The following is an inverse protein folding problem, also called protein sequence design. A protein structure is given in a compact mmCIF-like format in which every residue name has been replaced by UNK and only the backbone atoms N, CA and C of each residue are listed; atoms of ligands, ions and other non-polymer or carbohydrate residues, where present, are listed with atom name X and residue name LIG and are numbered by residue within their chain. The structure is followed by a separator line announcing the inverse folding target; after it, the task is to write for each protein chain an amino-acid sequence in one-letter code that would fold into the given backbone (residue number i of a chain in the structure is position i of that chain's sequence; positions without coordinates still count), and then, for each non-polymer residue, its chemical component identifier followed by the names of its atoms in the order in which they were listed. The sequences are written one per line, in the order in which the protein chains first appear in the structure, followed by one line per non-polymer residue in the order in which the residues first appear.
data_IF_910086226552
#
_entry.id   IF_910086226552
#
_cell.length_a   1.000
_cell.length_b   1.000
_cell.length_c   1.000
_cell.angle_alpha   90.00
_cell.angle_beta   90.00
_cell.angle_gamma   90.00
#
_symmetry.space_group_name_H-M   'P 1'
#
loop_
_entity.id
_entity.type
_entity.pdbx_description
1 polymer ?
#
# COMPACT_ATOMS: atom_id res chain seq x y z
N UNK A 1 5.06 14.85 8.06
CA UNK A 1 5.82 14.20 9.00
C UNK A 1 6.93 12.66 8.35
N UNK A 2 7.86 12.29 8.06
CA UNK A 2 8.29 11.05 7.53
C UNK A 2 7.47 10.02 8.13
N UNK A 3 7.36 9.08 6.77
CA UNK A 3 6.67 7.67 7.53
C UNK A 3 7.79 7.17 7.93
N UNK A 4 6.89 5.99 9.10
CA UNK A 4 7.29 5.13 9.63
C UNK A 4 7.52 3.65 9.83
N UNK A 5 7.16 3.53 8.33
CA UNK A 5 7.28 2.30 7.49
C UNK A 5 8.33 1.84 7.36
N UNK A 6 8.49 0.17 8.02
CA UNK A 6 9.80 -0.21 7.61
C UNK A 6 10.02 -1.52 7.07
N UNK A 7 10.66 -2.35 5.88
CA UNK A 7 10.70 -3.33 5.58
C UNK A 7 12.28 -3.92 5.33
N UNK A 8 11.99 -5.34 5.93
CA UNK A 8 12.67 -6.33 6.29
C UNK A 8 12.18 -7.55 5.04
N UNK A 9 13.73 -8.50 5.28
CA UNK A 9 13.64 -9.35 5.30
C UNK A 9 13.37 -10.48 6.77
N UNK A 10 12.17 -11.43 7.07
CA UNK A 10 12.41 -12.21 8.18
C UNK A 10 13.57 -13.58 7.85
N UNK A 11 12.98 -14.57 8.76
CA UNK A 11 14.25 -15.83 9.04
C UNK A 11 13.94 -16.47 7.66
N UNK A 12 12.87 -16.26 7.52
CA UNK A 12 12.48 -17.24 6.43
C UNK A 12 12.64 -17.14 4.71
N UNK A 13 13.05 -15.58 4.77
CA UNK A 13 13.39 -14.86 3.43
C UNK A 13 12.06 -14.38 2.80
N UNK A 14 11.16 -14.04 3.87
CA UNK A 14 10.14 -13.43 3.43
C UNK A 14 9.82 -11.91 3.41
N UNK A 15 9.29 -10.91 2.76
CA UNK A 15 9.06 -9.96 2.73
C UNK A 15 8.73 -9.11 3.96
N UNK A 16 8.60 -8.92 4.79
CA UNK A 16 7.57 -7.65 5.98
C UNK A 16 7.97 -6.17 5.89
N UNK A 17 6.73 -5.44 6.03
CA UNK A 17 6.19 -4.48 6.65
C UNK A 17 6.13 -4.44 7.86
N UNK A 18 6.61 -3.01 8.60
CA UNK A 18 5.94 -2.78 10.01
C UNK A 18 5.76 -1.30 9.81
N UNK A 19 5.27 -0.62 10.58
CA UNK A 19 4.88 1.08 10.55
C UNK A 19 4.28 0.96 12.27
N UNK A 20 3.97 2.22 12.89
CA UNK A 20 3.72 2.36 13.93
C UNK A 20 2.20 3.28 13.82
N UNK A 21 1.82 3.74 14.61
CA UNK A 21 0.42 4.11 14.50
C UNK A 21 1.02 5.95 13.64
N UNK A 22 0.32 6.20 12.71
CA UNK A 22 -1.09 5.76 12.40
C UNK A 22 -0.76 4.87 11.02
N UNK A 23 1.10 4.70 10.23
CA UNK A 23 0.76 4.10 9.26
C UNK A 23 1.10 2.37 9.63
N UNK A 24 0.40 2.02 10.72
CA UNK A 24 0.71 0.52 10.88
C UNK A 24 -0.93 -0.23 10.18
N UNK A 25 -1.79 0.43 9.67
CA UNK A 25 -2.57 0.76 8.77
C UNK A 25 -2.07 0.58 7.44
N UNK A 26 -1.25 1.11 6.57
CA UNK A 26 -0.93 1.37 5.69
C UNK A 26 0.64 0.13 5.70
N UNK A 27 0.93 -0.15 6.79
CA UNK A 27 2.04 -1.44 6.66
C UNK A 27 1.18 -2.80 6.60
N UNK A 28 -0.30 -3.00 7.34
CA UNK A 28 -0.97 -3.79 7.48
C UNK A 28 -1.71 -4.34 6.00
N UNK A 29 -1.76 -3.20 5.37
CA UNK A 29 -2.36 -3.40 3.69
C UNK A 29 -1.50 -3.80 2.75
N UNK A 30 -0.54 -2.65 2.97
CA UNK A 30 0.86 -3.83 2.02
C UNK A 30 1.15 -5.25 2.26
N UNK A 31 1.09 -5.69 3.31
CA UNK A 31 1.49 -6.58 3.54
C UNK A 31 0.15 -7.75 3.45
N UNK A 32 -0.73 -7.71 3.48
CA UNK A 32 -1.81 -8.34 3.53
C UNK A 32 -2.71 -8.14 2.22
N UNK A 33 -3.04 -6.99 1.42
CA UNK A 33 -3.57 -7.15 0.19
C UNK A 33 -2.99 -7.38 -0.88
N UNK A 34 -1.60 -6.19 -0.79
CA UNK A 34 -0.60 -5.92 -2.04
C UNK A 34 0.37 -7.09 -1.75
N UNK A 35 0.40 -7.76 -1.05
CA UNK A 35 1.39 -8.69 -0.79
C UNK A 35 3.32 -8.98 -1.74
N UNK A 36 3.86 -9.82 -1.15
CA UNK A 36 5.15 -9.62 -1.84
C UNK A 36 4.90 -10.33 -3.16
N UNK A 37 3.78 -9.07 -4.01
CA UNK A 37 3.82 -9.32 -5.23
C UNK A 37 3.95 -8.21 -6.37
N UNK A 38 4.97 -8.81 -7.14
CA UNK A 38 5.55 -7.02 -8.52
C UNK A 38 4.54 -6.48 -8.97
N UNK A 39 3.56 -7.65 -9.70
CA UNK A 39 2.66 -7.59 -10.33
C UNK A 39 1.49 -6.69 -9.90
N UNK A 40 0.73 -7.06 -8.62
CA UNK A 40 -0.16 -6.14 -7.80
C UNK A 40 0.60 -4.96 -7.63
N UNK A 41 1.84 -4.74 -6.95
CA UNK A 41 2.41 -3.38 -6.78
C UNK A 41 2.57 -2.80 -8.05
N UNK A 42 3.26 -3.35 -9.15
CA UNK A 42 2.88 -2.52 -10.62
C UNK A 42 1.54 -2.12 -11.19
N UNK A 43 0.87 -2.85 -10.98
CA UNK A 43 -0.88 -2.86 -10.83
C UNK A 43 -1.35 -1.55 -10.64
N UNK A 44 -1.29 -1.32 -9.07
CA UNK A 44 -1.26 -0.03 -8.53
C UNK A 44 -0.56 1.03 -8.64
N UNK A 45 0.27 0.89 -8.98
CA UNK A 45 0.82 2.30 -9.88
C UNK A 45 0.67 3.00 -10.99
N UNK A 46 0.03 1.74 -11.94
CA UNK A 46 -0.56 2.15 -13.28
C UNK A 46 -2.29 2.58 -12.48
N UNK A 47 -2.81 2.32 -11.39
CA UNK A 47 -3.61 3.09 -11.54
C UNK A 47 -3.48 4.07 -10.95
N UNK A 48 -2.70 4.51 -9.86
CA UNK A 48 -2.44 6.00 -9.56
C UNK A 48 -1.70 7.18 -10.72
N UNK A 49 -1.36 6.70 -11.39
CA UNK A 49 -0.99 7.00 -12.66
C UNK A 49 -2.33 7.60 -13.61
N UNK A 50 -2.88 6.96 -13.65
CA UNK A 50 -4.48 7.60 -14.49
C UNK A 50 -5.47 7.93 -13.42
N UNK A 51 -5.42 8.00 -12.44
CA UNK A 51 -6.02 9.12 -11.79
C UNK A 51 -5.61 10.18 -11.17
N UNK A 52 -4.08 10.55 -11.17
CA UNK A 52 -3.09 11.72 -11.30
C UNK A 52 -3.01 12.35 -12.71
N UNK A 53 -3.55 11.57 -13.80
CA UNK A 53 -3.51 11.95 -15.21
C UNK A 53 -4.84 12.80 -15.76
N UNK A 54 -5.46 11.97 -14.99
CA UNK A 54 -7.16 12.26 -14.65
C UNK A 54 -8.32 11.94 -15.73
N UNK A 55 -7.53 10.47 -15.96
CA UNK A 55 -8.07 9.29 -16.87
C UNK A 55 -8.93 8.66 -15.89
N UNK A 56 -8.90 8.90 -14.58
CA UNK A 56 -9.86 8.03 -14.52
C UNK A 56 -10.03 9.40 -13.07
N UNK A 57 -11.05 9.34 -12.07
CA UNK A 57 -11.53 10.06 -11.12
C UNK A 57 -11.55 9.34 -10.35
N UNK A 58 -12.22 7.99 -9.40
CA UNK A 58 -11.92 7.27 -8.56
C UNK A 58 -11.71 5.92 -8.86
N UNK A 59 -10.97 5.32 -8.43
CA UNK A 59 -10.77 3.37 -8.32
C UNK A 59 -10.94 3.26 -6.56
N UNK A 60 -12.14 2.29 -6.97
CA UNK A 60 -12.16 1.43 -5.41
C UNK A 60 -12.17 -0.06 -5.85
N UNK A 61 -11.28 -0.58 -4.48
CA UNK A 61 -11.48 -1.73 -4.20
C UNK A 61 -11.32 -2.51 -3.29
N UNK A 62 -12.14 -3.81 -3.25
CA UNK A 62 -12.62 -4.37 -1.45
C UNK A 62 -11.34 -5.94 -1.36
N UNK A 63 -10.26 -5.60 -0.51
CA UNK A 63 -9.60 -6.79 -0.36
C UNK A 63 -10.35 -7.37 0.59
N UNK A 64 -9.15 -8.66 0.87
CA UNK A 64 -9.73 -9.77 1.79
C UNK A 64 -9.82 -9.23 3.31
N UNK A 65 -9.03 -8.61 3.68
CA UNK A 65 -9.13 -7.88 5.30
C UNK A 65 -9.20 -6.42 4.99
N UNK A 66 -9.04 -5.53 3.89
CA UNK A 66 -8.65 -4.01 3.70
C UNK A 66 -9.18 -3.55 2.36
N UNK A 67 -10.33 -2.88 2.36
CA UNK A 67 -10.81 -2.30 0.99
C UNK A 67 -9.99 -1.02 0.92
N UNK A 68 -9.65 -0.57 -0.28
CA UNK A 68 -9.19 0.38 -0.49
C UNK A 68 -10.08 1.50 -1.94
N UNK A 69 -10.26 2.92 -1.30
CA UNK A 69 -10.85 4.48 -2.18
C UNK A 69 -9.77 4.62 -2.04
N UNK A 70 -9.53 5.11 -3.43
CA UNK A 70 -8.38 6.13 -4.41
C UNK A 70 -9.17 7.57 -5.14
N UNK A 71 -8.96 8.76 -5.26
CA UNK A 71 -9.15 9.36 -5.95
C UNK A 71 -8.03 10.65 -5.81
N UNK A 72 -7.94 11.08 -6.90
CA UNK A 72 -6.79 11.95 -7.25
C UNK A 72 -6.29 13.33 -5.79
N UNK A 73 -6.90 13.04 -4.78
CA UNK A 73 -6.10 13.99 -3.68
C UNK A 73 -5.63 12.92 -2.74
N UNK A 74 -6.79 11.64 -2.45
CA UNK A 74 -6.30 11.14 -1.15
C UNK A 74 -6.68 9.01 -1.42
N UNK A 75 -5.93 8.65 -0.70
CA UNK A 75 -5.94 6.94 -0.38
C UNK A 75 -6.73 7.09 0.69
N UNK A 76 -7.79 6.44 1.02
CA UNK A 76 -8.32 6.19 1.99
C UNK A 76 -8.63 4.03 2.57
N UNK A 77 -8.12 3.78 3.48
CA UNK A 77 -7.97 2.21 3.23
C UNK A 77 -9.16 2.26 4.43
N UNK A 78 -9.77 1.31 4.75
CA UNK A 78 -10.45 0.71 5.89
C UNK A 78 -10.41 -1.18 5.69
N UNK A 79 -10.68 -1.20 6.80
CA UNK A 79 -11.10 -2.37 7.66
C UNK A 79 -12.35 -2.83 7.42
N UNK A 80 -13.30 -3.18 6.72
CA UNK A 80 -14.43 -4.04 6.56
C UNK A 80 -14.87 -4.73 8.02
N UNK A 81 -13.77 -6.17 8.03
CA UNK A 81 -13.89 -7.36 8.71
C UNK A 81 -12.52 -7.81 9.74
N UNK A 82 -11.32 -6.80 9.30
CA UNK A 82 -10.34 -7.26 10.38
C UNK A 82 -10.01 -6.54 11.52
N UNK A 83 -10.52 -5.46 12.09
CA UNK A 83 -10.89 -4.30 12.90
C UNK A 83 -11.83 -3.44 12.84
N UNK A 84 -12.68 -3.93 12.92
CA UNK A 84 -14.14 -2.57 12.98
C UNK A 84 -13.79 -1.32 13.03
N UNK A 85 -13.99 -0.47 12.08
CA UNK A 85 -13.62 0.89 12.11
C UNK A 85 -12.07 1.32 12.08
N UNK A 86 -11.21 0.81 12.13
CA UNK A 86 -9.91 0.79 12.02
C UNK A 86 -9.91 1.68 10.19
N UNK A 87 -9.04 2.32 10.22
CA UNK A 87 -9.00 3.42 8.42
C UNK A 87 -7.81 4.04 8.54
N UNK A 88 -7.24 4.64 7.85
CA UNK A 88 -6.57 5.36 7.53
C UNK A 88 -6.65 6.23 6.12
N UNK A 89 -6.88 7.51 5.78
CA UNK A 89 -6.71 8.81 5.22
C UNK A 89 -5.50 8.96 4.80
N UNK A 90 -4.74 8.99 3.89
CA UNK A 90 -3.88 9.90 3.33
C UNK A 90 -3.23 10.67 2.24
N UNK A 91 -2.93 11.43 1.84
CA UNK A 91 -2.64 12.11 0.71
C UNK A 91 -2.06 10.84 -0.88
N UNK A 92 -2.66 11.10 -1.90
CA UNK A 92 -2.56 10.19 -2.72
C UNK A 92 -1.11 9.91 -3.37
N UNK A 93 -0.54 11.02 -3.21
CA UNK A 93 1.73 10.66 -3.49
C UNK A 93 1.74 10.33 -2.38
N UNK A 94 1.28 10.14 -1.15
CA UNK A 94 2.26 9.58 -0.24
C UNK A 94 1.57 8.37 -0.44
N UNK A 95 0.84 7.87 -0.61
CA UNK A 95 0.62 6.50 -0.61
C UNK A 95 1.07 5.76 -2.10
N UNK A 96 1.18 6.51 -2.92
CA UNK A 96 2.02 6.12 -4.29
C UNK A 96 3.97 6.05 -3.94
N UNK A 97 4.24 6.84 -2.76
CA UNK A 97 5.47 6.67 -2.36
C UNK A 97 5.58 5.62 -1.67
N UNK A 98 4.69 5.05 -0.41
CA UNK A 98 4.77 3.87 -0.16
C UNK A 98 4.90 2.51 -1.08
N UNK A 99 3.89 2.73 -2.09
CA UNK A 99 3.59 1.51 -3.21
C UNK A 99 4.85 1.21 -4.03
N UNK A 100 5.98 2.24 -4.07
CA UNK A 100 7.26 2.37 -4.54
C UNK A 100 8.24 1.77 -4.23
N UNK A 101 8.27 2.34 -2.63
CA UNK A 101 9.42 1.98 -1.74
C UNK A 101 9.11 0.68 -1.48
N UNK A 102 7.77 0.47 -1.37
CA UNK A 102 7.56 -1.47 -0.98
C UNK A 102 8.31 -2.25 -2.08
N UNK A 103 7.28 -1.91 -3.54
CA UNK A 103 8.00 -2.27 -4.85
C UNK A 103 9.64 -2.47 -5.11
N UNK A 104 10.39 -1.45 -4.85
CA UNK A 104 12.06 -1.28 -4.72
C UNK A 104 12.69 -2.23 -3.76
N UNK A 105 11.77 -2.42 -2.73
CA UNK A 105 12.11 -3.20 -1.75
C UNK A 105 12.36 -4.55 -2.04
N UNK A 106 11.09 -5.27 -2.62
CA UNK A 106 11.20 -6.58 -3.17
C UNK A 106 11.92 -6.69 -4.37
N UNK A 107 12.02 -5.69 -5.51
CA UNK A 107 12.74 -5.94 -6.30
C UNK A 107 14.23 -6.01 -6.46
N UNK A 108 15.12 -5.26 -5.04
CA UNK A 108 16.15 -5.41 -4.19
C UNK A 108 16.65 -6.98 -3.92
N UNK A 109 15.88 -7.74 -3.50
CA UNK A 109 15.91 -9.13 -3.21
C UNK A 109 15.71 -9.97 -4.21
N UNK A 110 15.72 -9.23 -5.84
CA UNK A 110 15.73 -10.72 -6.81
C UNK A 110 16.91 -10.11 -7.81
N UNK A 111 17.81 -9.21 -7.09
CA UNK A 111 19.22 -8.91 -7.95
C UNK A 111 20.28 -9.52 -7.46
N UNK A 112 20.16 -10.23 -5.64
CA UNK A 112 21.14 -11.09 -5.43
C UNK A 112 20.66 -12.42 -5.35
#
# INVERSE_FOLDING_TARGET
MPRTLRFTWDQQGRAVVSGLPPDDVLADYLAQELRPDLDRAQGMLRVLTALRQGRRDRWDVTGDTWSLELNRARASIHSEVAIPGRSQDLPLEEFEDAIRSWLEFMELSRAH
#
